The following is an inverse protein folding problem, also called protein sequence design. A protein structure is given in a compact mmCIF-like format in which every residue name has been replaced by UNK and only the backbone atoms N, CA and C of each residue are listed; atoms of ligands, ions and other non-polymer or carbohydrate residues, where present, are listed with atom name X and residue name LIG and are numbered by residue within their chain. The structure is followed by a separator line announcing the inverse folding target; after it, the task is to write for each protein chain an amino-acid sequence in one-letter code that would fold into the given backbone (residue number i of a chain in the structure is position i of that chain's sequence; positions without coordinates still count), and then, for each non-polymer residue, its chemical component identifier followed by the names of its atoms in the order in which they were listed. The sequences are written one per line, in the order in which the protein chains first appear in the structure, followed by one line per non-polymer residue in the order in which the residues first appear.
data_IF_605040086046
#
_entry.id   IF_605040086046
#
_cell.length_a   1.000
_cell.length_b   1.000
_cell.length_c   1.000
_cell.angle_alpha   90.00
_cell.angle_beta   90.00
_cell.angle_gamma   90.00
#
_symmetry.space_group_name_H-M   'P 1'
#
loop_
_entity.id
_entity.type
_entity.pdbx_description
1 polymer ?
#
# COMPACT_ATOMS: atom_id res chain seq x y z
N UNK A 1 2.21 -1.12 9.86
CA UNK A 1 1.41 0.27 8.98
C UNK A 1 0.57 1.09 9.36
N UNK A 2 0.72 2.31 9.08
CA UNK A 2 -0.25 3.44 9.25
C UNK A 2 -1.16 3.50 8.98
N UNK A 3 -2.23 3.80 9.92
CA UNK A 3 -4.19 4.22 9.30
C UNK A 3 -4.21 4.41 8.24
N UNK A 4 -3.64 5.43 7.47
CA UNK A 4 -3.28 6.02 6.02
C UNK A 4 -3.14 5.17 4.87
N UNK A 5 -1.61 4.32 5.54
CA UNK A 5 -1.61 3.20 4.42
C UNK A 5 -2.43 2.12 4.40
N UNK A 6 -3.02 1.62 5.10
CA UNK A 6 -4.32 0.99 5.03
C UNK A 6 -5.46 1.27 4.37
N UNK A 7 -5.46 2.25 4.40
CA UNK A 7 -6.85 3.10 3.54
C UNK A 7 -6.23 3.38 2.17
N UNK A 8 -4.83 3.48 2.02
CA UNK A 8 -4.71 3.95 0.80
C UNK A 8 -4.41 2.84 -0.24
N UNK A 9 -3.79 1.50 0.40
CA UNK A 9 -3.78 0.27 -0.17
C UNK A 9 -5.50 -0.06 -0.56
N UNK A 10 -6.56 -0.12 -0.18
CA UNK A 10 -8.15 -0.18 -0.51
C UNK A 10 -8.76 0.71 -1.32
N UNK A 11 -7.81 1.33 -2.55
CA UNK A 11 -8.26 2.20 -3.25
C UNK A 11 -8.97 1.26 -4.51
N UNK A 12 -9.74 1.58 -4.58
CA UNK A 12 -10.95 0.82 -6.02
C UNK A 12 -9.96 0.68 -7.34
N UNK A 13 -9.04 1.47 -7.75
CA UNK A 13 -8.36 1.15 -8.63
C UNK A 13 -7.04 0.29 -8.81
N UNK A 14 -6.72 -0.22 -7.40
CA UNK A 14 -6.14 -1.23 -6.94
C UNK A 14 -6.60 -2.48 -6.75
N UNK A 15 -7.49 -2.80 -6.51
CA UNK A 15 -8.52 -3.58 -6.01
C UNK A 15 -8.79 -4.08 -7.91
N UNK A 16 -8.65 -3.20 -8.47
CA UNK A 16 -8.67 -3.68 -10.35
C UNK A 16 -7.35 -4.32 -10.95
N UNK A 17 -6.31 -4.45 -10.45
CA UNK A 17 -5.31 -4.42 -10.72
C UNK A 17 -5.37 -5.85 -10.75
N UNK A 18 -4.92 -6.51 -12.11
CA UNK A 18 -5.07 -7.56 -12.07
C UNK A 18 -4.37 -8.97 -11.61
N UNK A 19 -4.58 -10.15 -10.79
CA UNK A 19 -3.22 -10.86 -10.01
C UNK A 19 -3.53 -12.26 -11.55
N UNK A 20 -2.29 -12.31 -11.64
CA UNK A 20 -1.97 -13.82 -12.74
C UNK A 20 -1.60 -14.92 -12.17
N UNK A 21 -1.70 -16.06 -12.54
CA UNK A 21 -0.99 -17.16 -11.76
C UNK A 21 0.54 -17.25 -11.95
N UNK A 22 1.09 -16.66 -12.92
CA UNK A 22 2.34 -16.33 -12.77
C UNK A 22 3.06 -15.42 -11.81
N UNK A 23 2.43 -14.64 -11.24
CA UNK A 23 2.51 -13.76 -9.92
C UNK A 23 2.96 -14.69 -8.71
N UNK A 24 1.91 -15.87 -8.46
CA UNK A 24 2.14 -16.27 -7.26
C UNK A 24 3.53 -16.54 -6.50
N UNK A 25 4.67 -16.75 -7.19
CA UNK A 25 6.22 -17.24 -7.22
C UNK A 25 6.93 -15.47 -6.79
N UNK A 26 6.45 -14.71 -7.71
CA UNK A 26 7.01 -13.31 -7.38
C UNK A 26 6.67 -12.68 -6.31
N UNK A 27 5.51 -12.95 -5.79
CA UNK A 27 4.63 -12.36 -4.74
C UNK A 27 4.97 -13.07 -3.09
N UNK A 28 5.34 -14.29 -3.38
CA UNK A 28 6.05 -14.75 -2.26
C UNK A 28 7.43 -13.99 -2.05
N UNK A 29 8.52 -14.42 -3.19
CA UNK A 29 9.91 -13.63 -2.70
C UNK A 29 9.42 -11.88 -2.59
N UNK A 30 8.33 -11.00 -2.59
CA UNK A 30 8.45 -10.05 -2.61
C UNK A 30 8.08 -10.43 -0.88
N UNK A 31 7.18 -10.82 -0.45
CA UNK A 31 6.30 -10.77 1.01
C UNK A 31 7.77 -11.25 2.05
N UNK A 32 8.84 -11.92 1.27
CA UNK A 32 9.65 -12.45 2.51
C UNK A 32 10.52 -11.07 2.75
N UNK A 33 10.86 -10.23 1.31
CA UNK A 33 11.54 -9.49 1.16
C UNK A 33 11.07 -8.07 1.80
N UNK A 34 9.60 -8.14 1.85
CA UNK A 34 9.49 -6.48 3.14
C UNK A 34 8.14 -7.36 3.88
N UNK A 35 8.49 -8.36 4.55
CA UNK A 35 7.90 -8.74 5.14
C UNK A 35 7.75 -8.32 7.37
N UNK A 36 8.81 -7.92 7.39
CA UNK A 36 9.42 -6.87 8.24
C UNK A 36 8.26 -5.75 8.63
N UNK A 37 8.11 -5.17 7.42
CA UNK A 37 7.16 -3.76 7.41
C UNK A 37 5.86 -4.05 7.21
N UNK A 38 5.38 -5.54 6.82
CA UNK A 38 3.98 -5.60 7.21
C UNK A 38 3.59 -5.93 8.48
N UNK A 39 2.51 -5.55 8.91
CA UNK A 39 1.83 -4.99 10.13
C UNK A 39 1.67 -6.75 10.88
N UNK A 40 2.44 -7.80 10.84
CA UNK A 40 1.89 -9.27 11.36
C UNK A 40 2.52 -9.27 12.77
N UNK A 41 1.16 -9.07 13.71
CA UNK A 41 1.76 -9.98 14.67
C UNK A 41 2.62 -11.19 15.03
N UNK A 42 4.08 -10.73 15.50
CA UNK A 42 5.26 -12.04 15.95
C UNK A 42 4.83 -12.93 16.68
N UNK A 43 4.15 -12.63 17.47
CA UNK A 43 3.52 -13.50 18.26
C UNK A 43 2.38 -14.79 17.96
N UNK A 44 2.04 -14.16 16.61
CA UNK A 44 0.74 -15.20 15.81
C UNK A 44 1.44 -14.88 14.71
N UNK A 45 2.43 -15.32 14.16
CA UNK A 45 3.02 -14.94 12.87
C UNK A 45 2.37 -15.60 11.65
N UNK A 46 2.05 -17.05 11.88
CA UNK A 46 1.46 -17.84 10.85
C UNK A 46 0.22 -17.84 11.05
N UNK A 47 -0.51 -17.30 11.69
CA UNK A 47 -2.28 -16.93 11.40
C UNK A 47 -2.23 -15.91 11.13
N UNK A 48 -1.18 -14.53 11.60
CA UNK A 48 -1.26 -13.08 10.59
C UNK A 48 -1.17 -13.49 9.12
N UNK A 49 0.20 -14.23 8.84
CA UNK A 49 0.47 -14.71 7.55
C UNK A 49 -0.86 -15.43 6.44
N UNK A 50 -1.66 -16.09 7.48
CA UNK A 50 -2.36 -16.82 6.56
C UNK A 50 -3.09 -15.75 6.54
N UNK A 51 -4.35 -14.76 7.25
CA UNK A 51 -4.94 -14.13 6.91
C UNK A 51 -4.74 -13.04 6.05
N UNK A 52 -3.50 -12.39 6.02
CA UNK A 52 -2.67 -11.76 4.68
C UNK A 52 -3.42 -12.05 3.22
N UNK A 53 -3.00 -13.14 3.31
CA UNK A 53 -2.95 -14.22 2.27
C UNK A 53 -4.14 -14.29 1.63
N UNK A 54 -5.23 -14.37 2.74
CA UNK A 54 -6.12 -14.56 2.52
C UNK A 54 -7.55 -13.56 2.15
N UNK A 55 -6.89 -12.50 1.63
CA UNK A 55 -7.13 -11.16 2.13
C UNK A 55 -7.39 -11.17 0.14
N UNK A 56 -7.92 -10.06 -0.24
CA UNK A 56 -8.07 -10.22 -2.02
C UNK A 56 -7.15 -9.89 -2.43
N UNK A 57 -6.85 -10.64 -3.94
CA UNK A 57 -5.25 -10.63 -4.41
C UNK A 57 -4.34 -9.61 -4.52
N UNK A 58 -5.46 -8.84 -5.28
CA UNK A 58 -5.16 -7.49 -6.01
C UNK A 58 -4.45 -6.67 -4.21
N UNK A 59 -5.33 -6.43 -3.28
CA UNK A 59 -4.86 -5.83 -2.10
C UNK A 59 -3.25 -6.25 -1.77
N UNK A 60 -3.60 -7.71 -1.59
CA UNK A 60 -1.83 -8.56 -1.23
C UNK A 60 -0.78 -7.77 -1.86
N UNK A 61 -1.32 -8.20 -3.40
CA UNK A 61 -0.06 -7.37 -4.51
C UNK A 61 -0.10 -5.82 -4.28
N UNK A 62 -1.47 -5.30 -4.15
CA UNK A 62 -0.42 -3.44 -4.14
C UNK A 62 0.03 -3.29 -2.86
N UNK A 63 -0.12 -3.96 -1.79
CA UNK A 63 0.21 -3.84 -0.41
C UNK A 63 1.84 -4.57 -0.52
N UNK A 64 2.16 -5.63 -1.01
CA UNK A 64 3.72 -5.95 -1.39
C UNK A 64 4.20 -4.60 -2.14
N UNK A 65 3.80 -4.23 -3.17
CA UNK A 65 4.46 -3.28 -4.10
C UNK A 65 4.79 -2.04 -3.61
N UNK A 66 3.52 -1.50 -2.87
CA UNK A 66 3.80 -0.16 -2.21
C UNK A 66 4.72 -0.34 -1.42
N UNK A 67 4.87 -1.79 -0.17
CA UNK A 67 5.96 -1.78 0.77
C UNK A 67 7.18 -1.90 0.20
N UNK A 68 7.26 -2.46 -1.20
CA UNK A 68 8.47 -2.87 -1.52
C UNK A 68 9.57 -1.35 -1.90
N UNK A 69 8.64 -0.52 -2.81
CA UNK A 69 8.29 0.74 -2.82
C UNK A 69 9.14 1.83 -1.66
N UNK A 70 8.32 1.52 -0.56
CA UNK A 70 9.05 2.29 0.61
C UNK A 70 9.90 1.63 1.06
N UNK A 71 10.57 0.46 1.05
CA UNK A 71 12.06 0.22 1.61
C UNK A 71 12.45 -0.12 0.58
N UNK A 72 12.39 0.64 -0.76
CA UNK A 72 14.00 0.46 -1.79
C UNK A 72 13.51 -0.28 -1.89
N UNK A 73 13.00 -2.18 -2.01
CA UNK A 73 13.41 -2.98 -1.96
C UNK A 73 12.84 -3.33 -3.49
N UNK A 74 12.33 -2.55 -3.93
CA UNK A 74 11.82 -2.48 -5.78
C UNK A 74 12.91 -3.82 -6.48
N UNK A 75 14.23 -3.39 -6.19
CA UNK A 75 15.20 -4.50 -7.11
C UNK A 75 14.84 -5.53 -6.77
N UNK A 76 14.07 -5.88 -5.73
CA UNK A 76 13.71 -7.36 -5.86
C UNK A 76 12.13 -8.01 -6.83
N UNK A 77 11.47 -6.95 -7.40
CA UNK A 77 10.80 -7.45 -8.48
C UNK A 77 10.88 -7.80 -9.45
N UNK A 78 10.33 -9.21 -10.09
CA UNK A 78 10.52 -9.71 -10.97
C UNK A 78 10.24 -8.91 -12.42
N UNK A 79 10.72 -9.20 -13.60
CA UNK A 79 9.91 -8.61 -14.30
C UNK A 79 8.33 -8.65 -14.61
N UNK A 80 7.90 -9.56 -14.07
CA UNK A 80 6.31 -10.02 -14.48
C UNK A 80 5.71 -9.19 -13.54
N UNK A 81 6.30 -7.97 -12.46
CA UNK A 81 5.78 -7.31 -11.35
C UNK A 81 5.75 -5.71 -11.81
N UNK A 82 6.92 -6.01 -12.68
CA UNK A 82 7.41 -4.63 -13.01
C UNK A 82 6.81 -3.82 -13.91
N UNK A 83 5.65 -4.17 -14.50
CA UNK A 83 4.59 -3.54 -15.12
C UNK A 83 3.63 -2.84 -14.28
N UNK A 84 2.86 -3.41 -13.39
CA UNK A 84 1.89 -3.35 -12.48
C UNK A 84 2.73 -2.85 -11.33
N UNK A 85 3.78 -2.61 -11.05
CA UNK A 85 4.43 -1.54 -10.21
C UNK A 85 4.79 -0.39 -10.30
N UNK A 86 4.91 -0.17 -12.15
CA UNK A 86 4.46 0.95 -12.75
C UNK A 86 3.59 1.85 -12.61
N UNK A 87 2.60 0.86 -12.71
CA UNK A 87 1.19 1.88 -12.83
C UNK A 87 0.76 1.93 -11.78
N UNK A 88 1.08 1.06 -10.55
CA UNK A 88 0.80 0.96 -9.29
C UNK A 88 1.66 3.12 -8.84
N UNK A 89 2.67 3.04 -9.47
CA UNK A 89 3.33 4.62 -9.30
C UNK A 89 2.44 5.60 -10.18
N UNK A 90 1.94 5.37 -11.14
CA UNK A 90 1.63 6.15 -12.00
C UNK A 90 -0.15 6.63 -11.25
N UNK A 91 -1.20 5.67 -10.51
CA UNK A 91 -1.84 5.88 -9.44
C UNK A 91 -1.75 6.84 -8.74
N UNK A 92 -0.73 6.37 -7.91
CA UNK A 92 -0.55 6.63 -6.64
C UNK A 92 -0.40 8.36 -6.09
N UNK A 93 -0.10 9.34 -6.76
CA UNK A 93 -0.27 10.75 -6.79
C UNK A 93 -1.73 11.15 -6.58
N UNK A 94 -2.65 10.73 -7.79
CA UNK A 94 -3.84 10.96 -7.85
C UNK A 94 -4.57 10.51 -6.53
N UNK A 95 -4.56 9.00 -5.81
CA UNK A 95 -5.09 8.49 -4.67
C UNK A 95 -4.80 9.56 -3.57
N UNK A 96 -3.69 9.96 -3.48
CA UNK A 96 -2.92 10.53 -2.59
C UNK A 96 -3.99 12.05 -2.44
N UNK A 97 -3.77 12.80 -3.05
CA UNK A 97 -4.38 13.88 -3.87
C UNK A 97 -5.73 13.77 -3.45
N UNK A 98 -6.42 12.68 -3.86
CA UNK A 98 -7.63 12.50 -3.14
C UNK A 98 -8.07 12.32 -1.85
N UNK A 99 -7.05 11.66 -1.24
CA UNK A 99 -6.65 11.39 0.45
C UNK A 99 -6.46 12.35 0.91
N UNK A 100 -5.85 13.12 0.49
CA UNK A 100 -5.67 14.73 1.20
C UNK A 100 -7.09 15.85 1.04
N UNK A 101 -8.02 15.71 0.04
CA UNK A 101 -9.13 16.30 0.15
C UNK A 101 -9.83 15.35 1.00
N UNK A 102 -10.07 14.27 1.06
CA UNK A 102 -11.05 13.68 1.72
C UNK A 102 -11.13 14.13 3.22
N UNK A 103 -9.23 14.23 3.69
CA UNK A 103 -8.60 14.21 5.17
C UNK A 103 -9.40 16.01 5.76
N UNK A 104 -9.06 16.67 4.65
CA UNK A 104 -9.28 18.30 4.76
C UNK A 104 -10.88 18.58 4.98
N UNK A 105 -11.87 17.67 4.65
CA UNK A 105 -13.06 17.83 4.34
C UNK A 105 -13.60 18.53 5.82
N UNK A 106 -14.54 19.20 6.17
CA UNK A 106 -15.16 19.75 7.51
C UNK A 106 -15.95 18.66 7.84
N UNK A 107 -15.80 18.11 8.34
CA UNK A 107 -17.07 17.26 9.19
C UNK A 107 -18.46 17.94 10.18
N UNK A 108 -17.70 19.03 10.76
CA UNK A 108 -18.92 19.38 12.01
C UNK A 108 -18.92 20.34 11.64
N UNK A 109 -20.36 21.22 12.16
CA UNK A 109 -20.93 22.70 11.57
C UNK A 109 -19.70 23.60 12.16
N UNK A 110 -18.46 23.36 13.22
CA UNK A 110 -17.33 23.97 13.51
C UNK A 110 -16.44 23.92 13.02
N UNK A 111 -15.94 23.47 11.25
CA UNK A 111 -14.67 23.27 10.44
C UNK A 111 -14.24 21.99 10.98
N UNK A 112 -14.08 21.75 12.01
CA UNK A 112 -13.04 20.90 12.47
C UNK A 112 -12.57 19.67 11.41
N UNK A 113 -11.66 20.07 10.48
CA UNK A 113 -10.64 18.55 9.97
C UNK A 113 -10.31 17.66 10.98
N UNK A 114 -9.64 16.98 9.85
CA UNK A 114 -8.72 15.77 10.81
C UNK A 114 -7.25 16.14 10.09
N UNK A 115 -6.54 17.24 11.38
CA UNK A 115 -5.01 17.24 11.05
C UNK A 115 -4.15 16.10 11.23
N UNK A 116 -4.34 15.28 11.89
CA UNK A 116 -3.05 14.13 12.26
C UNK A 116 -3.51 13.43 10.93
N UNK A 117 -4.54 12.62 10.38
CA UNK A 117 -4.99 12.40 8.84
C UNK A 117 -4.03 12.92 7.96
N UNK A 118 -4.57 13.97 8.07
CA UNK A 118 -3.74 15.14 6.74
C UNK A 118 -2.36 14.88 6.46
N UNK A 119 -1.72 14.93 7.88
CA UNK A 119 -0.03 15.19 7.94
C UNK A 119 0.51 13.67 7.64
N UNK A 120 -0.56 12.59 8.14
CA UNK A 120 0.05 10.87 7.78
C UNK A 120 -0.50 10.96 5.90
N UNK A 121 -0.85 11.64 5.25
CA UNK A 121 -1.39 11.35 3.73
C UNK A 121 -0.09 12.05 3.12
N UNK A 122 0.53 13.45 3.89
CA UNK A 122 1.39 14.11 3.24
C UNK A 122 2.89 13.63 3.36
N UNK A 123 2.85 13.12 4.38
CA UNK A 123 4.38 12.13 4.77
C UNK A 123 4.56 10.79 3.96
N UNK A 124 3.33 10.12 3.65
CA UNK A 124 2.86 8.90 2.70
C UNK A 124 3.52 9.42 1.28
N UNK A 125 2.82 10.35 0.72
CA UNK A 125 3.18 11.03 -0.26
C UNK A 125 4.52 11.71 -0.54
N UNK A 126 5.02 12.39 0.22
CA UNK A 126 6.84 12.16 0.27
C UNK A 126 7.38 10.93 0.50
N UNK A 127 7.08 9.67 1.01
CA UNK A 127 7.84 8.97 0.97
C UNK A 127 7.56 8.07 -0.73
N UNK A 128 6.59 8.41 -1.15
CA UNK A 128 6.16 7.94 -2.63
C UNK A 128 6.68 8.59 -3.61
N UNK A 129 6.93 9.96 -3.58
CA UNK A 129 7.38 10.43 -4.58
C UNK A 129 8.81 10.99 -4.74
N UNK A 130 9.16 11.14 -3.20
CA UNK A 130 10.79 11.15 -3.00
C UNK A 130 11.98 10.43 -3.00
N UNK A 131 11.31 9.14 -2.73
CA UNK A 131 11.75 7.71 -2.41
C UNK A 131 13.27 8.31 -1.19
N UNK A 132 13.16 8.78 -0.13
CA UNK A 132 13.90 9.62 1.00
C UNK A 132 15.02 8.02 1.08
#
# INVERSE_FOLDING_TARGET
SSKVMDVFIKAAEYMEMPVRRSDDEPLQKLFVAVRSELNLDLKNIRTEQAKFWKQHPSLVKMELLIQAHLTRESFALTPALVKDYRHMLELAPRLLEELVKIALLPRSPNGFGWLRPAIGVVELSQSIIQVF
#
